data_IF_625218450383
#
_entry.id   IF_625218450383
#
_cell.length_a   1.000
_cell.length_b   1.000
_cell.length_c   1.000
_cell.angle_alpha   90.00
_cell.angle_beta   90.00
_cell.angle_gamma   90.00
#
_symmetry.space_group_name_H-M   'P 1'
#
loop_
_entity.id
_entity.type
_entity.pdbx_description
1 polymer ?
#
# COMPACT_ATOMS: atom_id res chain seq x y z
N UNK A 1 28.82 -18.61 19.87
CA UNK A 1 27.71 -17.84 20.93
C UNK A 1 27.09 -16.63 19.97
N UNK A 2 26.34 -16.65 18.91
CA UNK A 2 25.29 -16.43 19.35
C UNK A 2 24.41 -14.94 19.16
N UNK A 3 23.59 -14.66 18.01
CA UNK A 3 22.57 -15.93 17.50
C UNK A 3 22.65 -14.52 16.01
N UNK A 4 22.50 -15.48 15.03
CA UNK A 4 21.80 -15.31 13.57
C UNK A 4 20.40 -15.73 13.61
N UNK A 5 19.60 -15.02 14.38
CA UNK A 5 18.15 -15.17 14.03
C UNK A 5 17.94 -14.02 12.58
N UNK A 6 18.12 -14.96 11.55
CA UNK A 6 17.40 -14.61 10.53
C UNK A 6 16.09 -15.48 10.50
N UNK A 7 15.28 -14.84 11.32
CA UNK A 7 13.67 -15.64 11.05
C UNK A 7 13.38 -15.67 9.34
N UNK A 8 13.35 -17.41 9.30
CA UNK A 8 12.99 -17.54 7.86
C UNK A 8 11.32 -17.35 7.98
N UNK A 9 10.93 -16.86 6.87
CA UNK A 9 9.66 -16.63 6.65
C UNK A 9 8.72 -18.18 6.78
N UNK A 10 7.28 -18.39 7.95
CA UNK A 10 6.71 -19.05 7.64
C UNK A 10 6.36 -19.85 6.55
N UNK A 11 7.39 -20.31 5.40
CA UNK A 11 7.41 -21.47 3.97
C UNK A 11 6.55 -22.04 4.94
N UNK A 12 5.69 -22.59 3.55
CA UNK A 12 4.79 -23.84 4.07
C UNK A 12 3.39 -23.96 4.87
N UNK A 13 3.19 -22.89 6.18
CA UNK A 13 2.55 -22.54 6.42
C UNK A 13 1.07 -21.83 5.53
N UNK A 14 -0.38 -22.84 5.53
CA UNK A 14 -1.27 -22.18 4.35
C UNK A 14 -2.62 -22.14 5.51
N UNK A 15 -3.68 -21.39 4.70
CA UNK A 15 -4.68 -21.07 5.34
C UNK A 15 -5.74 -21.30 4.60
N UNK A 16 -6.64 -22.66 4.74
CA UNK A 16 -7.68 -22.68 3.83
C UNK A 16 -8.95 -22.87 4.40
N UNK A 17 -9.95 -21.93 3.20
CA UNK A 17 -11.07 -21.45 3.60
C UNK A 17 -12.06 -22.45 2.11
N UNK A 18 -13.29 -22.87 3.30
CA UNK A 18 -14.12 -23.81 2.80
C UNK A 18 -15.22 -22.92 1.82
N UNK A 19 -15.95 -23.28 0.61
CA UNK A 19 -16.68 -22.74 -0.19
C UNK A 19 -18.12 -22.65 0.57
N UNK A 20 -18.92 -21.36 0.29
CA UNK A 20 -20.17 -20.75 0.77
C UNK A 20 -21.41 -21.89 0.84
N UNK A 21 -21.71 -22.43 1.96
CA UNK A 21 -22.98 -23.39 2.28
C UNK A 21 -22.12 -25.21 2.10
N UNK A 22 -20.97 -24.93 2.02
CA UNK A 22 -20.73 -26.24 2.28
C UNK A 22 -20.93 -26.80 3.99
N UNK A 23 -21.22 -28.15 3.95
CA UNK A 23 -22.25 -28.30 4.58
C UNK A 23 -21.41 -29.06 6.12
N UNK A 24 -21.35 -28.95 7.30
CA UNK A 24 -20.98 -28.98 8.17
C UNK A 24 -19.50 -30.89 8.40
N UNK A 25 -20.84 -31.58 7.66
CA UNK A 25 -20.38 -32.92 7.84
C UNK A 25 -19.49 -32.85 6.31
N UNK A 26 -19.69 -32.42 5.41
CA UNK A 26 -19.02 -32.11 4.00
C UNK A 26 -17.02 -31.44 4.52
N UNK A 27 -17.04 -30.57 5.03
CA UNK A 27 -16.23 -30.25 5.54
C UNK A 27 -15.11 -30.85 6.23
N UNK A 28 -15.94 -31.36 7.46
CA UNK A 28 -15.41 -32.35 8.00
C UNK A 28 -14.73 -33.24 7.93
N UNK A 29 -15.40 -33.88 6.87
CA UNK A 29 -14.84 -35.18 5.72
C UNK A 29 -13.46 -34.95 4.95
N UNK A 30 -14.19 -33.77 4.37
CA UNK A 30 -12.07 -32.78 3.75
C UNK A 30 -11.44 -32.72 4.36
N UNK A 31 -11.21 -31.97 5.89
CA UNK A 31 -10.24 -31.80 6.65
C UNK A 31 -9.85 -32.81 7.09
N UNK A 32 -10.55 -34.59 7.34
CA UNK A 32 -10.03 -35.64 7.77
C UNK A 32 -9.28 -36.01 6.54
N UNK A 33 -9.83 -36.21 5.25
CA UNK A 33 -9.00 -36.24 4.30
C UNK A 33 -7.37 -35.58 3.61
N UNK A 34 -7.77 -34.08 4.04
CA UNK A 34 -6.48 -33.79 3.67
C UNK A 34 -5.80 -34.01 5.19
N UNK A 35 -5.46 -34.31 6.02
CA UNK A 35 -4.87 -34.87 7.02
C UNK A 35 -4.33 -36.25 6.86
N UNK A 36 -4.52 -36.82 6.19
CA UNK A 36 -4.76 -38.40 5.52
C UNK A 36 -3.54 -38.57 4.39
N UNK A 37 -3.74 -37.38 3.54
CA UNK A 37 -3.48 -37.16 2.29
C UNK A 37 -2.16 -36.65 2.60
N UNK A 38 -2.12 -35.78 3.56
CA UNK A 38 -1.09 -35.03 4.02
C UNK A 38 0.01 -35.64 4.75
N UNK A 39 0.03 -36.04 5.21
CA UNK A 39 0.28 -37.18 6.55
C UNK A 39 1.04 -38.13 5.37
N UNK A 40 0.52 -39.04 4.17
CA UNK A 40 0.83 -39.62 3.19
C UNK A 40 2.20 -38.72 2.38
N UNK A 41 1.98 -37.88 2.04
CA UNK A 41 2.84 -37.14 1.01
C UNK A 41 4.19 -36.92 1.56
N UNK A 42 4.00 -36.04 3.45
CA UNK A 42 4.84 -35.92 4.14
C UNK A 42 6.08 -37.12 4.26
N UNK A 43 5.68 -38.38 5.20
CA UNK A 43 5.85 -39.44 5.18
C UNK A 43 6.85 -40.04 3.06
N UNK A 44 6.52 -39.82 2.54
CA UNK A 44 7.13 -39.82 1.06
C UNK A 44 8.46 -39.08 0.40
N UNK A 45 7.95 -37.58 1.12
CA UNK A 45 8.90 -36.62 1.24
C UNK A 45 10.01 -36.85 1.98
N UNK A 46 9.92 -36.96 3.58
CA UNK A 46 10.98 -37.60 4.39
C UNK A 46 11.88 -38.43 3.95
N UNK A 47 11.71 -39.71 3.22
CA UNK A 47 11.74 -41.00 2.76
C UNK A 47 12.76 -40.70 1.70
N UNK A 48 12.50 -39.69 1.10
CA UNK A 48 12.89 -39.10 -0.37
C UNK A 48 14.58 -38.00 0.11
N UNK A 49 13.97 -36.78 0.79
CA UNK A 49 15.37 -36.28 1.77
C UNK A 49 14.34 -35.44 3.27
N UNK A 50 15.02 -36.33 3.81
CA UNK A 50 15.15 -36.17 5.36
C UNK A 50 15.53 -34.55 6.09
N UNK A 51 16.23 -34.14 5.40
CA UNK A 51 16.81 -32.60 5.43
C UNK A 51 15.85 -31.39 4.63
N UNK A 52 14.91 -31.68 3.73
CA UNK A 52 14.04 -30.74 3.16
C UNK A 52 13.41 -29.96 3.93
N UNK A 53 14.02 -28.42 3.61
CA UNK A 53 13.53 -27.48 4.72
C UNK A 53 11.62 -27.35 5.39
N UNK A 54 11.02 -27.99 4.69
CA UNK A 54 9.79 -28.35 4.93
C UNK A 54 9.57 -28.66 6.64
N UNK A 55 10.82 -29.44 6.72
CA UNK A 55 10.98 -30.26 8.24
C UNK A 55 11.44 -29.36 9.20
N UNK A 56 12.27 -28.85 8.40
CA UNK A 56 13.12 -27.88 9.53
C UNK A 56 12.37 -26.76 10.44
N UNK A 57 11.42 -25.96 9.02
CA UNK A 57 10.03 -24.56 8.99
C UNK A 57 9.55 -25.63 10.79
N UNK A 58 8.66 -26.75 10.23
CA UNK A 58 7.94 -27.36 11.12
C UNK A 58 8.51 -27.55 12.72
N UNK A 59 9.58 -28.27 12.54
CA UNK A 59 10.24 -28.31 13.90
C UNK A 59 10.47 -27.20 14.48
N UNK A 60 11.13 -26.55 13.93
CA UNK A 60 11.28 -24.63 14.93
C UNK A 60 9.60 -24.21 15.09
N UNK A 61 8.78 -24.67 14.18
CA UNK A 61 7.59 -23.84 14.70
C UNK A 61 6.51 -25.08 15.31
N UNK A 62 6.57 -26.13 15.11
CA UNK A 62 5.74 -27.00 16.77
C UNK A 62 6.55 -27.60 17.34
N UNK A 63 6.77 -27.50 18.46
CA UNK A 63 6.64 -28.31 19.92
C UNK A 63 6.39 -29.77 19.61
N UNK A 64 7.09 -30.45 19.01
CA UNK A 64 6.88 -31.84 19.01
C UNK A 64 8.26 -32.52 20.12
N UNK A 65 7.70 -33.71 20.51
CA UNK A 65 8.01 -34.17 21.96
C UNK A 65 8.67 -35.25 21.15
N UNK A 66 8.32 -35.80 20.03
CA UNK A 66 8.93 -36.66 19.30
C UNK A 66 10.28 -36.75 18.51
N UNK A 67 10.42 -35.75 18.46
CA UNK A 67 11.66 -35.03 17.47
C UNK A 67 11.68 -35.00 16.00
N UNK A 68 11.04 -35.01 15.32
CA UNK A 68 10.23 -34.83 14.10
C UNK A 68 8.51 -34.41 13.56
N UNK A 69 8.54 -33.95 13.20
CA UNK A 69 6.92 -33.62 13.41
C UNK A 69 6.10 -33.36 11.51
N UNK A 70 5.55 -33.82 11.08
CA UNK A 70 5.46 -34.10 9.79
C UNK A 70 4.13 -32.73 9.54
N UNK A 71 4.25 -31.74 10.36
CA UNK A 71 3.06 -30.59 10.28
C UNK A 71 1.81 -31.58 9.78
N UNK A 72 0.58 -30.78 9.21
CA UNK A 72 -0.92 -31.38 8.87
C UNK A 72 -1.29 -29.61 9.36
N UNK A 73 -2.90 -30.16 9.38
CA UNK A 73 -3.66 -29.20 10.37
C UNK A 73 -3.33 -29.23 11.48
N UNK A 74 -3.51 -27.82 11.76
CA UNK A 74 -2.98 -27.55 13.17
C UNK A 74 -4.21 -26.87 14.03
N UNK A 75 -5.26 -26.02 13.13
CA UNK A 75 -6.47 -25.85 13.65
C UNK A 75 -7.24 -25.30 12.91
N UNK A 76 -8.63 -25.85 13.21
CA UNK A 76 -9.75 -24.87 12.29
C UNK A 76 -10.65 -23.98 13.07
N UNK A 77 -11.10 -22.67 12.25
CA UNK A 77 -12.10 -21.98 12.60
C UNK A 77 -12.99 -22.06 11.23
N UNK A 78 -14.24 -21.09 12.12
CA UNK A 78 -15.45 -21.21 11.82
C UNK A 78 -16.04 -20.05 12.60
N UNK A 79 -15.89 -19.04 11.57
CA UNK A 79 -16.26 -17.25 11.80
C UNK A 79 -17.96 -17.21 11.51
N UNK A 80 -18.55 -17.61 12.30
CA UNK A 80 -20.15 -17.02 12.21
C UNK A 80 -20.47 -18.55 11.54
N UNK A 81 -21.10 -17.93 10.04
CA UNK A 81 -22.03 -19.30 9.60
C UNK A 81 -21.25 -18.79 8.42
N UNK A 82 -20.51 -18.09 7.87
CA UNK A 82 -20.37 -17.63 6.55
C UNK A 82 -18.59 -17.59 6.24
N UNK A 83 -18.20 -18.11 7.27
CA UNK A 83 -16.45 -18.76 6.64
C UNK A 83 -16.42 -20.05 7.62
N UNK A 84 -15.83 -21.25 6.91
CA UNK A 84 -15.38 -21.79 7.22
C UNK A 84 -13.73 -22.50 6.93
N UNK A 85 -13.02 -23.26 7.48
CA UNK A 85 -11.69 -23.33 7.15
C UNK A 85 -10.38 -23.85 8.31
N UNK A 86 -9.90 -24.23 8.09
CA UNK A 86 -8.28 -24.72 8.69
C UNK A 86 -7.05 -24.03 8.14
N UNK A 87 -5.85 -24.04 9.08
CA UNK A 87 -5.07 -24.04 8.95
C UNK A 87 -3.74 -24.62 9.42
N UNK A 88 -2.54 -24.85 8.77
CA UNK A 88 -1.76 -25.96 8.90
C UNK A 88 -0.16 -25.91 8.25
N UNK A 89 0.12 -26.61 8.39
CA UNK A 89 2.06 -26.86 7.34
C UNK A 89 1.63 -28.00 6.28
N UNK A 90 1.48 -27.43 5.37
CA UNK A 90 1.48 -28.33 3.83
C UNK A 90 2.72 -28.42 2.93
N UNK A 91 2.83 -30.17 2.82
CA UNK A 91 4.21 -30.39 1.58
C UNK A 91 3.53 -29.59 0.28
N UNK A 92 3.93 -28.98 -0.38
CA UNK A 92 3.80 -28.31 -1.70
C UNK A 92 2.51 -29.66 -2.77
N UNK A 93 2.65 -30.73 -2.66
CA UNK A 93 2.09 -31.85 -3.36
C UNK A 93 0.43 -32.02 -2.92
N UNK A 94 0.26 -31.29 -1.33
CA UNK A 94 -0.69 -31.28 -0.66
C UNK A 94 -1.81 -30.38 -0.70
N UNK A 95 -0.95 -28.95 -1.05
CA UNK A 95 -1.44 -27.95 -1.35
C UNK A 95 -1.95 -27.54 -2.90
N UNK A 96 -1.60 -28.31 -3.88
CA UNK A 96 -1.98 -28.50 -5.09
C UNK A 96 -3.28 -29.59 -5.07
N UNK A 97 -2.79 -30.56 -3.89
CA UNK A 97 -4.31 -31.59 -4.04
C UNK A 97 -5.74 -30.33 -3.48
N UNK A 98 -5.27 -29.70 -2.71
CA UNK A 98 -6.36 -29.01 -1.76
C UNK A 98 -6.83 -28.05 -2.90
N UNK A 99 -6.02 -27.36 -3.73
CA UNK A 99 -6.31 -26.28 -4.68
C UNK A 99 -7.28 -26.82 -5.46
N UNK A 100 -7.34 -28.11 -5.46
CA UNK A 100 -8.23 -29.08 -6.44
C UNK A 100 -9.86 -29.43 -6.55
N UNK A 101 -10.18 -29.27 -5.27
CA UNK A 101 -11.04 -29.60 -3.98
C UNK A 101 -12.00 -28.71 -4.50
N UNK A 102 -13.11 -29.14 -5.06
CA UNK A 102 -14.41 -28.25 -5.47
C UNK A 102 -15.25 -27.55 -3.65
N UNK A 103 -14.79 -27.93 -2.57
CA UNK A 103 -15.27 -27.98 -1.58
C UNK A 103 -14.59 -26.44 -1.20
N UNK A 104 -13.43 -26.07 -1.87
CA UNK A 104 -12.14 -24.99 -1.53
C UNK A 104 -12.42 -23.73 -2.22
N UNK A 105 -12.78 -22.97 -1.50
CA UNK A 105 -13.03 -21.70 -1.95
C UNK A 105 -11.81 -21.30 -2.72
N UNK A 106 -10.52 -21.23 -1.28
CA UNK A 106 -9.06 -20.58 -1.75
C UNK A 106 -8.22 -21.06 -0.77
N UNK A 107 -7.12 -21.44 -1.10
CA UNK A 107 -5.58 -21.55 -0.18
C UNK A 107 -4.86 -20.78 -0.29
N UNK A 108 -4.59 -19.98 0.87
CA UNK A 108 -3.41 -18.97 1.34
C UNK A 108 -2.35 -19.19 1.84
N UNK A 109 -0.93 -19.24 1.37
CA UNK A 109 0.29 -19.27 2.32
C UNK A 109 -0.49 -18.47 3.33
N UNK A 110 0.08 -18.63 4.32
CA UNK A 110 0.14 -17.75 6.09
C UNK A 110 0.73 -16.83 5.97
N UNK A 111 0.32 -15.53 5.40
CA UNK A 111 1.31 -14.44 5.87
C UNK A 111 0.76 -13.73 7.32
N UNK A 112 2.04 -12.94 7.76
CA UNK A 112 1.76 -11.73 8.62
C UNK A 112 0.64 -10.90 8.13
N UNK A 113 -0.94 -11.63 8.78
CA UNK A 113 -2.07 -10.71 9.16
C UNK A 113 -1.28 -9.61 10.47
N UNK A 114 -0.86 -8.59 9.97
CA UNK A 114 -0.71 -7.74 11.02
C UNK A 114 -1.62 -6.91 11.70
N UNK A 115 -2.67 -7.97 13.20
CA UNK A 115 -3.09 -7.11 13.95
C UNK A 115 -2.12 -5.71 14.18
N UNK A 116 -2.46 -4.70 13.63
CA UNK A 116 -2.02 -3.69 13.40
C UNK A 116 -1.92 -3.24 14.53
N UNK A 117 -0.37 -3.22 15.35
CA UNK A 117 0.12 -3.02 16.56
C UNK A 117 0.41 -1.39 16.09
N UNK A 118 -0.62 -0.54 16.46
CA UNK A 118 -0.72 0.72 16.06
C UNK A 118 -0.06 0.89 17.54
N UNK A 119 1.10 1.57 17.30
CA UNK A 119 1.89 2.29 18.24
C UNK A 119 1.47 4.01 18.16
N UNK A 120 1.77 4.34 19.33
CA UNK A 120 1.69 6.23 20.10
C UNK A 120 2.79 6.68 20.21
N UNK A 121 3.60 7.62 19.43
CA UNK A 121 4.37 8.50 19.62
C UNK A 121 3.65 9.42 20.29
N UNK A 122 4.23 10.06 21.93
CA UNK A 122 3.89 11.24 21.92
C UNK A 122 5.36 12.07 21.94
N UNK A 123 4.59 13.72 21.89
CA UNK A 123 5.25 14.68 21.73
C UNK A 123 5.82 14.95 20.14
N UNK A 124 5.27 14.32 19.45
CA UNK A 124 4.77 14.36 17.99
C UNK A 124 5.02 15.92 17.61
N UNK A 125 5.56 16.29 16.01
CA UNK A 125 5.54 17.51 15.57
C UNK A 125 4.06 17.74 14.90
N UNK A 126 3.56 18.91 14.71
CA UNK A 126 1.96 19.10 14.39
C UNK A 126 1.85 18.20 12.71
N UNK A 127 2.82 18.05 11.76
CA UNK A 127 2.84 17.54 10.74
C UNK A 127 2.23 15.49 11.01
N UNK A 128 2.89 15.24 12.09
CA UNK A 128 2.86 13.99 12.26
C UNK A 128 1.37 13.63 13.02
N UNK A 129 1.24 14.54 13.76
CA UNK A 129 -0.14 14.42 14.52
C UNK A 129 -1.22 14.82 13.88
N UNK A 130 -1.20 15.68 13.09
CA UNK A 130 -2.30 15.81 11.69
C UNK A 130 -2.48 14.80 10.82
N UNK A 131 -1.44 14.05 10.33
CA UNK A 131 -1.41 13.00 9.39
C UNK A 131 -2.71 12.09 9.83
N UNK A 132 -1.84 11.68 11.37
CA UNK A 132 -2.77 10.56 11.76
C UNK A 132 -3.89 10.85 12.52
N UNK A 133 -5.15 12.05 12.53
CA UNK A 133 -5.92 12.09 13.28
C UNK A 133 -7.23 12.43 11.97
N UNK A 134 -8.29 12.23 11.69
CA UNK A 134 -9.29 12.80 11.10
C UNK A 134 -9.95 14.36 11.29
N UNK A 135 -10.06 13.94 12.69
CA UNK A 135 -10.40 14.71 13.44
C UNK A 135 -9.82 16.18 14.01
N UNK A 136 -10.36 17.40 13.74
CA UNK A 136 -9.51 18.28 14.16
C UNK A 136 -8.80 18.16 15.68
N UNK A 137 -7.32 18.18 15.45
CA UNK A 137 -6.80 18.08 16.71
C UNK A 137 -6.72 18.83 18.20
N UNK A 138 -7.47 18.16 19.25
CA UNK A 138 -7.62 18.72 20.68
C UNK A 138 -6.50 18.89 21.38
N UNK A 139 -6.12 19.50 22.65
CA UNK A 139 -5.16 18.89 23.48
C UNK A 139 -4.86 18.15 23.83
N UNK A 140 -5.57 17.01 23.50
CA UNK A 140 -5.12 15.66 24.26
C UNK A 140 -5.35 14.90 22.60
N UNK A 141 -4.39 15.44 21.25
CA UNK A 141 -3.93 14.91 20.25
C UNK A 141 -2.89 15.61 19.85
N UNK A 142 -3.05 16.81 20.00
CA UNK A 142 -1.93 17.54 18.73
C UNK A 142 -0.89 17.42 19.14
N UNK A 143 -0.26 16.55 19.64
CA UNK A 143 1.39 16.24 19.90
C UNK A 143 1.51 14.91 19.93
N UNK A 144 0.77 13.52 19.47
CA UNK A 144 0.73 12.14 19.32
C UNK A 144 0.57 12.01 18.26
N UNK A 145 1.24 11.13 17.63
CA UNK A 145 1.31 10.57 16.40
C UNK A 145 1.05 9.17 16.88
N UNK A 146 0.00 8.58 16.41
CA UNK A 146 -0.59 7.25 15.47
C UNK A 146 -0.09 6.64 14.22
N UNK A 147 0.70 5.58 14.65
CA UNK A 147 1.77 4.82 13.25
C UNK A 147 1.71 3.18 13.78
N UNK A 148 1.96 2.81 12.43
CA UNK A 148 2.17 0.92 12.61
C UNK A 148 3.75 1.13 12.57
N UNK A 149 3.95 0.01 13.88
CA UNK A 149 5.37 0.48 13.92
C UNK A 149 6.12 -0.61 13.19
N UNK A 150 5.55 -1.15 11.58
CA UNK A 150 6.25 -1.92 10.36
C UNK A 150 6.76 -0.32 9.48
N UNK A 151 5.73 0.49 9.58
CA UNK A 151 5.95 1.43 8.52
C UNK A 151 7.23 1.98 7.93
N UNK A 152 7.21 1.44 6.19
CA UNK A 152 8.40 2.01 5.95
C UNK A 152 9.35 1.01 5.75
N UNK A 153 9.13 -0.39 6.22
CA UNK A 153 10.25 -1.42 6.18
C UNK A 153 10.07 -2.00 4.80
N UNK A 154 11.49 -2.41 4.28
CA UNK A 154 11.33 -3.03 3.14
C UNK A 154 11.30 -1.99 1.78
N UNK A 155 11.03 -0.54 2.31
CA UNK A 155 10.66 0.22 1.21
C UNK A 155 11.35 1.28 1.22
N UNK A 156 12.30 1.68 -0.30
CA UNK A 156 13.62 2.63 -0.16
C UNK A 156 13.18 4.31 -1.10
N UNK A 157 13.10 4.72 -0.31
CA UNK A 157 12.51 6.29 -1.14
C UNK A 157 14.39 7.26 -1.26
N UNK A 158 14.02 8.13 -2.39
CA UNK A 158 14.99 8.20 -3.01
C UNK A 158 14.57 9.89 -2.85
N UNK A 159 15.51 10.68 -2.40
CA UNK A 159 15.25 12.34 -2.10
C UNK A 159 16.26 12.80 -2.99
N UNK A 160 15.72 13.47 -3.82
CA UNK A 160 16.21 14.17 -5.27
C UNK A 160 16.19 15.84 -4.79
N UNK A 161 17.20 16.00 -4.38
CA UNK A 161 17.87 17.60 -3.56
C UNK A 161 19.11 18.16 -2.98
N UNK A 162 19.22 18.70 -2.04
CA UNK A 162 20.43 19.33 -2.24
C UNK A 162 21.74 18.19 -1.54
N UNK A 163 21.55 16.70 -1.57
CA UNK A 163 21.89 15.91 -0.90
C UNK A 163 20.99 15.38 0.90
N UNK A 164 21.29 14.44 1.50
CA UNK A 164 20.97 14.24 2.45
C UNK A 164 22.39 14.19 3.57
N UNK A 165 22.16 14.36 4.73
CA UNK A 165 23.26 14.04 5.75
C UNK A 165 23.11 12.77 5.91
N UNK A 166 23.50 11.72 5.81
CA UNK A 166 23.59 10.41 5.59
C UNK A 166 24.07 9.68 7.14
N UNK A 167 24.82 10.83 7.36
CA UNK A 167 25.82 9.84 8.84
C UNK A 167 24.52 10.64 10.14
N UNK A 168 23.72 11.24 9.72
CA UNK A 168 22.44 11.62 10.61
C UNK A 168 21.84 10.41 11.97
N UNK A 169 22.09 10.72 12.96
CA UNK A 169 21.47 9.73 13.41
C UNK A 169 20.43 9.36 14.19
N UNK A 170 19.33 10.48 13.55
CA UNK A 170 17.84 9.82 13.16
C UNK A 170 17.61 8.93 11.77
N UNK A 171 18.65 8.57 11.04
CA UNK A 171 18.56 7.59 9.75
C UNK A 171 18.94 6.20 10.37
N UNK A 172 19.99 5.88 11.51
CA UNK A 172 19.95 4.93 12.20
C UNK A 172 20.76 4.02 10.96
N UNK A 173 21.92 4.72 9.87
CA UNK A 173 22.69 3.71 9.15
C UNK A 173 21.01 3.49 7.52
N UNK A 174 19.98 3.81 7.90
CA UNK A 174 19.19 3.38 6.59
C UNK A 174 19.21 4.69 5.59
N UNK A 175 20.24 5.60 5.62
CA UNK A 175 20.59 6.68 4.86
C UNK A 175 21.84 6.39 3.91
N UNK A 176 21.70 6.37 2.85
CA UNK A 176 22.93 6.08 1.51
C UNK A 176 23.03 6.78 0.82
N UNK A 177 24.43 7.26 -0.06
CA UNK A 177 24.32 7.97 -0.67
C UNK A 177 24.05 7.11 -2.51
N UNK A 178 23.39 7.79 -3.31
CA UNK A 178 22.95 7.05 -4.89
C UNK A 178 23.94 7.78 -5.60
N UNK A 179 24.00 9.23 -5.77
CA UNK A 179 24.42 9.92 -7.13
C UNK A 179 24.42 10.99 -6.98
N UNK A 180 25.41 12.45 -7.26
CA UNK A 180 25.68 13.82 -7.43
C UNK A 180 26.14 14.00 -8.41
N UNK A 181 24.79 14.73 -9.29
CA UNK A 181 25.02 15.36 -10.49
C UNK A 181 25.70 16.51 -10.89
N UNK A 182 25.70 17.30 -10.12
CA UNK A 182 26.56 18.54 -10.45
C UNK A 182 27.80 18.16 -10.79
N UNK A 183 28.61 18.20 -11.57
CA UNK A 183 30.26 18.01 -12.14
C UNK A 183 31.16 19.01 -10.41
N UNK A 184 32.07 18.07 -9.79
CA UNK A 184 32.89 18.75 -9.30
C UNK A 184 32.04 19.15 -7.89
N UNK A 185 30.87 18.77 -7.30
CA UNK A 185 30.43 18.71 -5.87
C UNK A 185 30.77 17.48 -5.34
N UNK A 186 30.42 17.72 -4.03
CA UNK A 186 30.80 16.40 -3.09
C UNK A 186 29.86 15.68 -2.34
N UNK A 187 29.84 14.69 -2.39
CA UNK A 187 28.63 13.40 -1.64
C UNK A 187 28.24 14.40 -0.39
N UNK A 188 27.60 15.25 -0.21
CA UNK A 188 27.44 16.20 1.24
C UNK A 188 26.41 17.09 0.70
N UNK A 189 24.88 16.94 1.80
CA UNK A 189 24.30 18.04 1.94
C UNK A 189 24.94 19.26 2.43
N UNK A 190 25.66 19.91 1.61
CA UNK A 190 26.06 21.77 1.61
C UNK A 190 24.99 22.52 1.98
N UNK A 191 23.38 22.18 2.15
CA UNK A 191 22.33 23.26 2.42
C UNK A 191 21.44 22.99 3.53
N UNK A 192 21.25 21.71 3.83
CA UNK A 192 20.27 20.91 4.85
C UNK A 192 18.88 20.76 4.57
N UNK A 193 18.56 21.23 3.24
CA UNK A 193 17.00 20.77 2.93
C UNK A 193 16.33 19.43 2.41
N UNK A 194 17.70 19.05 1.99
CA UNK A 194 17.37 17.62 1.30
C UNK A 194 17.51 16.28 2.62
N UNK A 195 18.18 17.14 3.51
CA UNK A 195 18.28 15.66 4.97
C UNK A 195 16.69 16.48 5.82
N UNK A 196 16.16 17.28 5.68
CA UNK A 196 15.20 17.64 6.20
C UNK A 196 13.94 16.59 5.60
N UNK A 197 13.63 16.71 4.58
CA UNK A 197 12.65 16.26 3.29
C UNK A 197 13.22 14.76 3.58
N UNK A 198 14.24 14.21 3.53
CA UNK A 198 14.57 13.12 4.35
C UNK A 198 13.99 12.53 5.63
N UNK A 199 14.50 13.35 6.82
CA UNK A 199 13.96 13.33 7.99
C UNK A 199 12.55 13.29 8.41
N UNK A 200 11.73 14.27 7.40
CA UNK A 200 10.25 13.69 7.33
C UNK A 200 9.76 12.39 6.72
N UNK A 201 10.80 11.90 5.53
CA UNK A 201 10.04 10.75 5.02
C UNK A 201 10.60 9.51 6.28
N UNK A 202 11.81 9.27 6.46
CA UNK A 202 12.01 8.15 7.17
C UNK A 202 12.72 8.23 8.82
N UNK A 203 13.16 9.40 9.00
CA UNK A 203 13.70 9.17 10.34
C UNK A 203 12.96 8.80 11.18
N UNK A 204 13.96 8.56 12.53
CA UNK A 204 13.71 7.44 13.52
C UNK A 204 12.39 8.47 14.47
N UNK A 205 12.31 9.95 14.66
CA UNK A 205 11.64 10.01 15.49
C UNK A 205 10.72 11.15 15.04
N UNK A 206 10.99 11.78 13.26
CA UNK A 206 10.32 12.68 12.81
C UNK A 206 9.72 12.11 11.57
N UNK A 207 10.21 10.92 11.39
CA UNK A 207 9.50 10.03 9.99
C UNK A 207 8.02 10.05 10.08
N UNK A 208 7.40 9.96 8.84
CA UNK A 208 6.37 9.95 8.44
C UNK A 208 6.67 7.53 8.39
N UNK A 209 7.37 7.43 7.45
CA UNK A 209 7.54 6.32 7.62
C UNK A 209 8.95 5.43 8.02
N UNK A 210 9.05 5.53 9.21
CA UNK A 210 9.94 5.03 10.37
C UNK A 210 11.15 4.52 10.05
N UNK A 211 10.94 3.36 9.24
CA UNK A 211 11.77 2.36 8.79
C UNK A 211 12.17 2.03 7.33
N UNK A 212 11.87 3.50 6.89
CA UNK A 212 11.93 3.51 5.06
C UNK A 212 13.65 3.40 5.25
N UNK A 213 14.16 3.19 4.10
CA UNK A 213 15.53 3.36 3.33
C UNK A 213 15.35 4.47 2.84
N UNK A 214 16.57 5.55 2.76
CA UNK A 214 16.73 7.05 1.92
C UNK A 214 18.00 6.60 1.31
N UNK A 215 17.48 6.72 0.20
CA UNK A 215 18.96 7.25 -1.13
C UNK A 215 18.96 8.63 -1.02
N UNK A 216 20.29 9.33 -1.20
CA UNK A 216 20.56 10.18 -1.26
C UNK A 216 20.96 10.76 -3.43
N UNK A 217 19.79 11.40 -3.66
CA UNK A 217 20.50 12.20 -4.70
C UNK A 217 20.62 13.58 -5.19
N UNK A 218 21.33 13.87 -5.32
CA UNK A 218 22.14 15.82 -5.75
C UNK A 218 22.14 15.81 -6.94
N UNK A 219 20.68 17.11 -7.05
CA UNK A 219 20.73 17.47 -8.02
C UNK A 219 20.77 19.31 -7.85
N UNK A 220 20.31 19.75 -6.46
CA UNK A 220 21.01 20.77 -6.91
C UNK A 220 22.26 21.44 -5.76
N UNK A 221 22.96 22.36 -6.33
CA UNK A 221 24.35 22.99 -5.61
C UNK A 221 24.25 23.63 -4.26
N UNK A 222 24.98 23.66 -3.37
CA UNK A 222 24.79 24.16 -2.27
C UNK A 222 24.43 25.78 -1.93
N UNK A 223 24.53 26.43 -3.33
CA UNK A 223 23.81 27.59 -3.35
C UNK A 223 22.75 27.74 -4.31
N UNK A 224 21.73 26.86 -3.95
CA UNK A 224 20.18 27.17 -4.50
C UNK A 224 19.81 28.13 -3.45
N UNK A 225 18.71 28.64 -4.76
CA UNK A 225 18.29 30.30 -4.02
C UNK A 225 17.33 30.17 -2.71
N UNK A 226 17.64 30.66 -1.85
CA UNK A 226 16.52 31.46 -0.98
C UNK A 226 15.58 30.41 -0.30
N UNK A 227 15.32 29.52 0.23
CA UNK A 227 14.62 28.64 0.79
C UNK A 227 14.84 27.65 1.88
N UNK A 228 14.53 28.55 3.16
CA UNK A 228 14.94 28.23 4.35
C UNK A 228 14.62 26.90 4.78
N UNK A 229 15.48 26.06 5.49
CA UNK A 229 14.93 24.74 5.72
C UNK A 229 15.95 24.10 6.75
N UNK A 230 15.69 23.09 7.27
CA UNK A 230 16.49 22.91 8.59
C UNK A 230 18.22 22.25 8.33
N UNK A 231 18.62 22.80 9.75
CA UNK A 231 19.72 23.43 9.47
C UNK A 231 21.00 22.45 9.68
N UNK A 232 22.00 22.54 8.86
CA UNK A 232 23.50 21.54 8.64
C UNK A 232 24.66 21.79 9.97
N UNK A 233 24.01 22.76 11.62
CA UNK A 233 24.44 22.85 12.48
C UNK A 233 25.01 21.90 13.07
N UNK A 234 24.80 20.54 13.40
CA UNK A 234 25.45 19.41 13.38
C UNK A 234 24.85 18.18 13.37
N UNK A 235 24.76 17.17 14.03
CA UNK A 235 24.37 15.51 13.87
C UNK A 235 23.00 15.19 14.47
N UNK A 236 22.95 16.14 15.13
CA UNK A 236 21.24 16.27 16.35
C UNK A 236 20.34 17.25 16.01
N UNK A 237 20.84 18.18 14.74
CA UNK A 237 19.99 19.08 14.53
C UNK A 237 18.80 19.29 14.19
N UNK A 238 17.82 19.94 14.91
CA UNK A 238 16.21 19.95 13.87
C UNK A 238 15.76 21.45 14.25
N UNK A 239 14.46 21.88 13.40
CA UNK A 239 14.33 22.85 12.87
C UNK A 239 12.88 23.08 12.46
N UNK A 240 11.94 23.99 12.50
CA UNK A 240 10.34 23.76 12.28
C UNK A 240 10.21 24.94 11.19
N UNK A 241 9.33 24.31 9.88
CA UNK A 241 9.50 25.01 8.50
C UNK A 241 8.26 25.22 8.00
N UNK A 242 7.86 26.30 6.89
CA UNK A 242 6.83 26.33 6.76
C UNK A 242 7.09 26.14 4.99
N UNK A 243 6.07 25.58 4.00
CA UNK A 243 5.93 26.06 2.37
C UNK A 243 5.22 24.66 1.86
N UNK A 244 4.89 25.10 0.89
CA UNK A 244 4.99 23.94 -0.12
C UNK A 244 5.45 22.52 -0.50
N UNK A 245 6.89 22.92 -0.27
CA UNK A 245 8.68 21.96 -0.18
C UNK A 245 8.53 20.99 1.33
N UNK A 246 7.81 21.53 2.15
CA UNK A 246 6.99 20.85 3.44
C UNK A 246 6.03 19.69 2.96
N UNK A 247 4.94 19.84 2.78
CA UNK A 247 3.75 19.00 2.44
C UNK A 247 4.27 17.80 1.69
N UNK A 248 5.15 17.98 0.26
CA UNK A 248 5.38 16.89 -0.36
C UNK A 248 6.41 16.06 0.25
N UNK A 249 7.40 16.06 1.50
CA UNK A 249 7.63 14.84 2.16
C UNK A 249 6.67 14.16 2.80
N UNK A 250 5.77 14.80 3.12
CA UNK A 250 4.71 14.02 4.03
C UNK A 250 3.87 13.12 3.08
N UNK A 251 3.86 13.42 1.84
CA UNK A 251 2.78 12.84 0.72
C UNK A 251 4.07 11.47 0.35
N UNK A 252 5.13 11.97 0.26
CA UNK A 252 6.56 10.68 -0.29
C UNK A 252 6.60 9.92 0.95
N UNK A 253 6.34 10.40 2.27
CA UNK A 253 6.56 9.14 3.36
C UNK A 253 5.26 8.85 3.59
N UNK A 254 4.28 9.15 2.93
CA UNK A 254 2.80 8.78 3.41
C UNK A 254 2.56 7.42 2.52
N UNK A 255 3.37 7.83 1.26
CA UNK A 255 2.85 6.72 0.19
C UNK A 255 4.36 5.22 0.56
N UNK A 256 5.52 5.65 0.97
CA UNK A 256 6.54 4.72 1.29
C UNK A 256 6.06 4.31 2.82
N UNK A 257 4.99 4.45 3.75
CA UNK A 257 4.75 4.21 4.52
C UNK A 257 3.60 2.93 3.97
N UNK A 258 2.82 3.21 3.19
CA UNK A 258 1.49 2.53 2.44
C UNK A 258 1.97 1.57 1.90
N UNK A 259 2.91 1.30 1.05
CA UNK A 259 3.58 0.56 0.28
C UNK A 259 4.54 -0.76 1.52
N UNK A 260 4.71 0.01 2.19
CA UNK A 260 5.23 -1.08 3.32
C UNK A 260 4.29 -2.27 4.07
N UNK A 261 2.95 -1.47 3.76
CA UNK A 261 2.04 -2.46 4.31
C UNK A 261 1.44 -3.12 3.63
N UNK A 262 1.46 -3.08 2.04
CA UNK A 262 1.05 -4.21 1.46
C UNK A 262 1.30 -5.32 1.46
N UNK A 263 -0.24 -6.40 1.75
CA UNK A 263 -0.36 -7.51 1.71
C UNK A 263 0.80 -8.36 0.96
N UNK A 264 1.19 -9.32 1.04
CA UNK A 264 2.36 -10.09 0.65
C UNK A 264 2.34 -10.46 -0.83
N UNK A 265 2.78 -11.05 -1.83
CA UNK A 265 2.65 -11.15 -2.86
C UNK A 265 1.81 -12.42 -3.37
N UNK A 266 1.81 -13.58 -2.13
CA UNK A 266 1.23 -14.42 -2.17
C UNK A 266 0.06 -14.46 -0.95
N UNK A 267 -0.46 -13.22 -0.97
CA UNK A 267 -1.99 -13.11 -0.39
C UNK A 267 -2.95 -12.99 -1.41
N UNK A 268 -4.13 -13.58 -1.15
CA UNK A 268 -5.03 -13.21 -2.17
C UNK A 268 -5.42 -11.34 -2.08
N UNK A 269 -5.28 -11.27 -0.98
CA UNK A 269 -5.73 -9.50 -0.90
C UNK A 269 -4.75 -9.04 -1.66
N UNK A 270 -3.03 -9.36 -2.14
CA UNK A 270 -2.26 -8.98 -2.95
C UNK A 270 -3.10 -8.31 -4.05
N UNK A 271 -3.33 -6.73 -4.39
CA UNK A 271 -4.18 -5.82 -5.54
C UNK A 271 -3.56 -5.61 -5.99
N UNK A 272 -2.11 -6.38 -6.69
CA UNK A 272 -1.43 -6.55 -8.38
C UNK A 272 -0.07 -7.49 -8.10
N UNK A 273 -0.75 -8.14 -8.84
CA UNK A 273 0.17 -9.20 -9.57
C UNK A 273 1.60 -8.70 -10.58
N UNK A 274 1.17 -7.71 -10.52
CA UNK A 274 2.36 -6.63 -11.66
C UNK A 274 3.04 -5.50 -10.17
N UNK A 275 2.18 -5.41 -9.44
CA UNK A 275 3.08 -4.49 -8.26
C UNK A 275 2.02 -3.36 -8.27
N UNK A 276 2.19 -2.24 -7.24
CA UNK A 276 1.10 -1.13 -7.07
C UNK A 276 1.74 -0.02 -7.88
N UNK A 277 1.10 0.31 -8.77
CA UNK A 277 1.26 1.37 -10.13
C UNK A 277 1.21 2.95 -9.05
N UNK A 278 1.74 3.59 -9.64
CA UNK A 278 1.67 5.09 -9.28
C UNK A 278 0.34 5.55 -9.12
N UNK A 279 -0.57 5.32 -10.66
CA UNK A 279 -2.12 5.69 -10.31
C UNK A 279 -3.00 5.20 -9.52
N UNK A 280 -3.26 4.22 -9.21
CA UNK A 280 -3.30 3.15 -7.94
C UNK A 280 -3.39 3.99 -7.03
N UNK A 281 -1.23 3.65 -6.44
CA UNK A 281 -1.71 4.51 -5.66
C UNK A 281 -1.99 6.44 -4.90
N UNK A 282 -2.14 6.77 -6.47
CA UNK A 282 -2.73 8.03 -6.33
C UNK A 282 -4.38 8.13 -6.10
N UNK A 283 -4.90 7.23 -6.84
CA UNK A 283 -6.55 7.24 -6.30
C UNK A 283 -6.59 6.52 -4.99
N UNK A 284 -5.87 5.80 -4.19
CA UNK A 284 -6.14 5.18 -3.23
C UNK A 284 -5.79 6.64 -2.28
N UNK A 285 -4.42 7.19 -2.02
CA UNK A 285 -4.57 8.36 -1.17
C UNK A 285 -5.36 9.19 -1.05
N UNK A 286 -5.89 10.12 -2.33
CA UNK A 286 -7.22 10.45 -2.34
C UNK A 286 -7.95 10.55 -1.70
N UNK A 287 -8.27 9.11 -1.94
CA UNK A 287 -10.02 8.55 -1.42
C UNK A 287 -9.72 8.25 -0.18
N UNK A 288 -8.70 7.57 0.37
CA UNK A 288 -8.44 7.86 1.78
C UNK A 288 -8.58 9.20 2.67
N UNK A 289 -8.36 10.45 1.77
CA UNK A 289 -7.89 11.44 2.29
C UNK A 289 -9.05 11.85 3.42
N UNK A 290 -8.71 12.88 4.05
CA UNK A 290 -9.76 13.42 4.91
C UNK A 290 -10.21 14.91 4.62
N UNK A 291 -11.98 15.07 3.95
CA UNK A 291 -11.87 15.35 2.91
C UNK A 291 -12.69 16.81 3.77
N UNK A 292 -12.88 17.90 2.94
CA UNK A 292 -13.29 19.35 3.81
C UNK A 292 -13.37 19.59 4.85
N UNK A 293 -11.91 19.34 5.35
CA UNK A 293 -11.75 19.94 6.41
C UNK A 293 -10.88 21.33 6.80
N UNK A 294 -10.26 21.00 5.73
CA UNK A 294 -9.19 22.45 5.24
C UNK A 294 -10.21 23.93 5.41
N UNK A 295 -9.86 24.89 5.99
CA UNK A 295 -10.74 26.29 5.60
C UNK A 295 -9.95 27.36 4.87
N UNK A 296 -10.20 28.51 4.41
CA UNK A 296 -9.94 29.54 3.89
C UNK A 296 -8.49 29.09 2.69
N UNK A 297 -9.43 28.33 2.07
CA UNK A 297 -9.07 27.77 0.34
C UNK A 297 -9.80 28.22 -0.53
N UNK A 298 -8.92 28.85 -1.49
CA UNK A 298 -9.26 29.21 -3.01
C UNK A 298 -10.60 28.56 -3.42
N UNK A 299 -11.39 28.63 -4.20
CA UNK A 299 -12.25 28.09 -4.66
C UNK A 299 -12.13 27.80 -5.58
N UNK A 300 -12.79 26.09 -5.92
CA UNK A 300 -11.47 25.19 -6.90
C UNK A 300 -10.61 24.57 -6.59
N UNK A 301 -10.24 24.79 -5.62
CA UNK A 301 -9.05 23.96 -4.87
C UNK A 301 -9.45 22.59 -4.22
N UNK A 302 -8.92 21.51 -4.64
CA UNK A 302 -9.75 20.41 -3.97
C UNK A 302 -8.58 20.11 -2.48
N UNK A 303 -10.12 19.88 -1.84
CA UNK A 303 -10.13 20.25 -0.02
C UNK A 303 -9.79 18.72 0.27
N UNK A 304 -8.73 17.77 0.14
CA UNK A 304 -7.96 16.83 0.59
C UNK A 304 -6.97 17.36 1.53
N UNK A 305 -7.21 16.53 2.73
CA UNK A 305 -5.86 16.39 3.62
C UNK A 305 -5.53 15.06 3.76
N UNK A 306 -4.24 14.58 3.73
CA UNK A 306 -3.74 13.51 3.65
C UNK A 306 -3.92 12.53 5.02
N UNK A 307 -4.14 11.40 4.90
CA UNK A 307 -3.99 10.85 6.56
C UNK A 307 -3.41 9.17 6.38
N UNK A 308 -3.23 8.98 7.52
CA UNK A 308 -2.15 7.73 7.63
C UNK A 308 -3.27 6.44 7.56
N UNK A 309 -4.36 6.31 7.68
CA UNK A 309 -4.94 5.36 8.41
C UNK A 309 -4.83 4.66 9.65
N UNK A 310 -4.42 5.80 10.41
CA UNK A 310 -3.93 5.30 11.88
C UNK A 310 -5.47 4.60 12.43
N UNK A 311 -5.68 3.58 13.07
CA UNK A 311 -6.78 3.40 14.24
C UNK A 311 -7.85 2.63 12.91
N UNK A 312 -7.39 2.11 11.95
CA UNK A 312 -8.27 1.75 11.21
C UNK A 312 -7.69 0.54 10.53
N UNK A 313 -8.47 -0.85 10.04
CA UNK A 313 -8.04 -2.03 9.16
C UNK A 313 -7.40 -1.09 7.99
N UNK A 314 -5.53 -1.61 7.60
CA UNK A 314 -5.62 -0.77 6.16
C UNK A 314 -5.92 -1.97 5.50
N UNK A 315 -6.64 -3.31 6.20
CA UNK A 315 -7.41 -4.20 4.59
C UNK A 315 -8.40 -3.60 3.62
N UNK A 316 -9.23 -2.53 4.27
CA UNK A 316 -9.88 -1.90 3.08
C UNK A 316 -9.46 -0.78 2.24
N UNK A 317 -7.97 -0.64 2.46
CA UNK A 317 -7.15 0.74 1.64
C UNK A 317 -6.53 -0.50 0.71
N UNK A 318 -6.25 -1.45 0.95
CA UNK A 318 -5.27 -2.54 -0.09
C UNK A 318 -6.71 -4.06 -0.60
N UNK A 319 -7.93 -4.26 0.19
CA UNK A 319 -9.02 -5.17 0.17
C UNK A 319 -9.92 -4.80 -0.64
N UNK A 320 -10.30 -3.84 -1.78
CA UNK A 320 -10.82 -3.87 -3.28
C UNK A 320 -9.87 -4.04 -4.09
N UNK A 321 -10.30 -4.61 -5.04
CA UNK A 321 -9.56 -4.46 -6.66
C UNK A 321 -10.37 -3.00 -6.54
N UNK A 322 -9.49 -2.07 -7.26
CA UNK A 322 -9.96 -1.02 -8.06
C UNK A 322 -10.01 -1.99 -9.57
N UNK A 323 -11.65 -2.44 -9.49
CA UNK A 323 -12.32 -2.77 -10.36
C UNK A 323 -12.50 -1.37 -10.62
N UNK A 324 -12.93 -1.18 -11.63
CA UNK A 324 -13.44 0.45 -12.48
C UNK A 324 -14.43 0.23 -11.85
N UNK A 325 -14.40 1.10 -10.98
CA UNK A 325 -15.70 1.51 -9.79
C UNK A 325 -14.83 3.32 -9.92
N UNK A 326 -14.17 3.62 -11.27
CA UNK A 326 -14.61 4.50 -11.99
C UNK A 326 -14.43 4.33 -13.36
N UNK A 327 -15.14 3.36 -13.93
CA UNK A 327 -16.07 3.80 -14.83
C UNK A 327 -17.33 4.60 -14.38
N UNK A 328 -16.84 5.56 -14.41
CA UNK A 328 -17.69 6.50 -15.50
C UNK A 328 -17.33 6.04 -17.06
N UNK A 329 -18.52 4.91 -16.95
CA UNK A 329 -18.43 4.70 -18.13
C UNK A 329 -17.87 5.05 -19.28
N UNK A 330 -17.57 4.07 -20.72
CA UNK A 330 -17.27 4.42 -21.94
C UNK A 330 -18.73 4.72 -22.79
N UNK A 331 -19.65 4.35 -21.59
CA UNK A 331 -21.15 4.81 -22.65
C UNK A 331 -21.74 5.87 -21.53
N UNK A 332 -21.04 6.56 -20.62
CA UNK A 332 -21.76 8.15 -20.34
C UNK A 332 -20.87 9.05 -21.55
N UNK A 333 -19.07 9.11 -21.24
CA UNK A 333 -18.86 9.85 -22.48
C UNK A 333 -19.55 9.55 -24.05
N UNK A 334 -19.20 8.19 -24.32
CA UNK A 334 -20.39 7.99 -25.63
C UNK A 334 -21.25 8.15 -25.43
N UNK A 335 -22.73 8.13 -24.46
CA UNK A 335 -24.04 8.74 -24.64
C UNK A 335 -23.49 10.37 -24.74
N UNK A 336 -22.94 11.38 -24.15
CA UNK A 336 -22.74 12.87 -24.30
C UNK A 336 -22.40 12.94 -25.82
N UNK A 337 -21.27 12.49 -26.04
CA UNK A 337 -20.45 12.43 -27.48
C UNK A 337 -22.17 12.03 -28.92
N UNK A 338 -22.83 10.91 -28.10
CA UNK A 338 -24.21 10.78 -29.07
C UNK A 338 -25.12 11.71 -29.20
N UNK A 339 -24.91 11.88 -28.00
CA UNK A 339 -26.32 13.32 -27.53
C UNK A 339 -25.57 14.85 -28.58
N UNK A 340 -24.80 14.55 -28.34
CA UNK A 340 -24.26 16.20 -28.72
C UNK A 340 -23.59 15.89 -29.93
N UNK A 341 -23.98 14.83 -30.88
CA UNK A 341 -23.53 14.48 -32.20
C UNK A 341 -25.03 14.60 -32.54
N UNK A 342 -26.30 13.84 -32.28
CA UNK A 342 -27.43 13.75 -32.38
C UNK A 342 -28.35 15.55 -32.47
N UNK A 343 -27.83 16.36 -31.41
CA UNK A 343 -28.58 17.36 -31.13
C UNK A 343 -27.97 18.22 -32.43
N UNK A 344 -26.54 18.15 -32.69
CA UNK A 344 -25.62 18.98 -33.99
C UNK A 344 -26.13 18.74 -35.21
N UNK A 345 -26.82 17.48 -35.45
CA UNK A 345 -27.69 16.94 -36.36
C UNK A 345 -29.06 17.55 -36.73
N UNK A 346 -29.59 17.65 -35.34
CA UNK A 346 -30.68 18.10 -35.57
C UNK A 346 -30.92 19.16 -35.90
N UNK A 347 -29.98 20.14 -35.23
CA UNK A 347 -29.56 21.57 -35.38
C UNK A 347 -29.34 21.78 -37.24
N UNK A 348 -28.65 20.96 -37.71
CA UNK A 348 -27.78 20.92 -39.09
C UNK A 348 -29.10 20.42 -40.26
N UNK A 349 -30.08 19.98 -39.75
CA UNK A 349 -31.53 19.32 -39.96
C UNK A 349 -32.29 20.37 -40.38
N UNK A 350 -32.62 21.25 -39.02
CA UNK A 350 -33.50 22.14 -38.96
C UNK A 350 -32.78 23.64 -40.03
N UNK A 351 -30.99 23.66 -39.92
CA UNK A 351 -30.84 24.85 -40.82
C UNK A 351 -30.74 24.67 -42.14
N UNK A 352 -31.37 22.93 -42.14
CA UNK A 352 -30.94 22.61 -44.11
C UNK A 352 -32.72 22.99 -44.65
N UNK A 353 -33.56 22.30 -43.57
CA UNK A 353 -35.14 23.50 -43.57
C UNK A 353 -35.14 24.52 -44.21
N UNK A 354 -34.80 25.19 -43.31
CA UNK A 354 -34.87 26.88 -42.86
C UNK A 354 -34.09 27.42 -44.48
N UNK A 355 -33.21 26.85 -44.74
CA UNK A 355 -32.31 26.90 -46.64
C UNK A 355 -33.37 26.97 -47.65
N UNK A 356 -33.77 25.40 -47.51
CA UNK A 356 -34.59 24.64 -48.54
C UNK A 356 -36.20 25.56 -48.05
N UNK A 357 -36.93 26.30 -47.79
CA UNK A 357 -37.53 27.14 -47.16
C UNK A 357 -37.38 28.57 -48.00
N UNK A 358 -36.35 28.93 -47.77
CA UNK A 358 -36.13 30.37 -48.46
C UNK A 358 -35.47 30.07 -49.35
N UNK A 359 -34.98 29.07 -50.30
CA UNK A 359 -34.70 28.65 -51.19
C UNK A 359 -36.22 28.29 -52.24
N UNK A 360 -36.88 27.53 -51.48
CA UNK A 360 -38.55 27.27 -52.27
C UNK A 360 -39.19 29.10 -52.06
N UNK A 361 -39.14 29.70 -51.47
CA UNK A 361 -39.60 31.24 -51.55
C UNK A 361 -38.94 32.22 -52.22
N UNK A 362 -37.62 31.84 -52.65
CA UNK A 362 -36.49 32.61 -53.79
C UNK A 362 -37.15 31.80 -55.55
N UNK A 363 -37.09 30.71 -55.40
CA UNK A 363 -38.17 29.70 -56.58
C UNK A 363 -39.60 30.36 -57.24
N UNK A 364 -40.07 30.45 -55.87
CA UNK A 364 -41.42 30.27 -55.89
C UNK A 364 -41.57 31.63 -56.42
N UNK A 365 -40.85 33.02 -56.17
CA UNK A 365 -41.24 34.61 -56.78
C UNK A 365 -40.30 34.43 -57.87
N UNK A 366 -39.88 33.19 -59.06
CA UNK A 366 -39.32 33.12 -59.86
C UNK A 366 -40.25 32.91 -61.17
N UNK A 367 -41.69 32.27 -60.98
CA UNK A 367 -43.15 32.30 -61.38
C UNK A 367 -43.97 33.25 -61.51
N UNK A 368 -43.80 34.22 -61.80
CA UNK A 368 -44.63 35.36 -62.30
C UNK A 368 -43.98 35.96 -63.65
#
# INVERSE_FOLDING_TARGET
>A
MSDMNCLVPWDHMNTCVDEDGVKPEEAAFHHEWVSEKHLQHAKELFEQDPTHQFFQVVESETESASGVSFGGVLDKFSIDSLIHGYFGFFTDATIDLIRRNPLVAFVEKDSRVFASEFDTQNGAPWGLSRISHREPLSLGSFNKYLYDNDAGEGVTSYVIDTGVNIEHKEFDGRAVWGSTIPSGDQDIDGNGHGTHCAGTIGSKNYGVAKKADIVAVKVLRSNGLNILSTYIGSNTATATLSGTSMASPHVCGLLTYYLSLQPGSDSEFFTAKGGVTPAQLKKKIIEYSTKDVLTDIPEGTPNYLIYNGAGKNLTDFWGEDISESSSTTLQDKGTEFVHSVEDTFEQLEGKVNIVLDELKEYLGTSLI
#
